data_IF_044903736413
#
_entry.id   IF_044903736413
#
_cell.length_a   1.000
_cell.length_b   1.000
_cell.length_c   1.000
_cell.angle_alpha   90.00
_cell.angle_beta   90.00
_cell.angle_gamma   90.00
#
_symmetry.space_group_name_H-M   'P 1'
#
loop_
_entity.id
_entity.type
_entity.pdbx_description
1 polymer ?
#
# COMPACT_ATOMS: atom_id res chain seq x y z
N UNK A 1 6.08 13.41 22.27
CA UNK A 1 5.72 12.28 22.14
C UNK A 1 5.84 11.78 20.64
N UNK A 2 6.57 10.86 20.33
CA UNK A 2 7.21 10.54 19.09
C UNK A 2 5.93 9.63 18.70
N UNK A 3 5.94 9.90 17.55
CA UNK A 3 4.65 9.34 16.44
C UNK A 3 4.93 7.64 16.05
N UNK A 4 4.53 6.56 15.97
CA UNK A 4 4.79 5.70 15.62
C UNK A 4 4.59 5.48 14.24
N UNK A 5 5.35 5.78 13.42
CA UNK A 5 4.75 5.75 12.38
C UNK A 5 5.10 4.85 11.24
N UNK A 6 6.68 4.84 11.77
CA UNK A 6 7.73 3.36 10.84
C UNK A 6 6.90 2.10 11.33
N UNK A 7 6.27 2.32 12.33
CA UNK A 7 5.48 0.76 12.65
C UNK A 7 4.56 0.46 11.88
N UNK A 8 3.60 1.37 11.79
CA UNK A 8 2.33 1.51 10.99
C UNK A 8 2.65 1.27 9.75
N UNK A 9 3.97 1.66 8.85
CA UNK A 9 4.29 1.57 7.74
C UNK A 9 4.79 0.14 7.50
N UNK A 10 5.63 -0.21 8.47
CA UNK A 10 5.88 -2.11 8.09
C UNK A 10 4.61 -2.74 8.03
N UNK A 11 3.68 -2.43 9.05
CA UNK A 11 2.55 -3.77 9.15
C UNK A 11 1.89 -3.44 7.63
N UNK A 12 1.87 -2.03 7.33
CA UNK A 12 0.85 -1.93 5.76
C UNK A 12 1.97 -2.26 4.62
N UNK A 13 3.02 -2.35 4.54
CA UNK A 13 4.22 -2.51 3.66
C UNK A 13 4.03 -4.32 3.57
N UNK A 14 3.89 -4.92 4.91
CA UNK A 14 3.60 -6.37 5.02
C UNK A 14 2.55 -6.58 4.03
N UNK A 15 1.06 -5.94 4.70
CA UNK A 15 -0.07 -5.89 4.19
C UNK A 15 -0.27 -5.91 2.70
N UNK A 16 0.46 -4.26 2.35
CA UNK A 16 0.26 -3.88 0.76
C UNK A 16 1.38 -5.28 -0.22
N UNK A 17 2.24 -5.70 0.29
CA UNK A 17 3.09 -6.73 -0.56
C UNK A 17 2.25 -7.54 -1.20
N UNK A 18 1.47 -8.53 0.19
CA UNK A 18 0.90 -9.67 0.03
C UNK A 18 -0.22 -9.39 -1.12
N UNK A 19 -0.76 -8.50 -0.84
CA UNK A 19 -1.99 -7.85 -1.85
C UNK A 19 -2.04 -8.10 -3.12
N UNK A 20 -0.77 -6.97 -3.44
CA UNK A 20 0.30 -7.05 -4.58
C UNK A 20 0.33 -8.48 -5.27
N UNK A 21 0.79 -9.39 -4.15
CA UNK A 21 1.38 -10.17 -5.10
C UNK A 21 0.71 -11.35 -5.51
N UNK A 22 -1.04 -11.34 -5.08
CA UNK A 22 -1.88 -12.02 -5.26
C UNK A 22 -2.68 -10.92 -6.21
N UNK A 23 -2.37 -10.05 -7.01
CA UNK A 23 -2.81 -8.99 -7.65
C UNK A 23 -4.17 -7.98 -7.34
N UNK A 24 -4.07 -7.93 -5.55
CA UNK A 24 -5.48 -7.28 -5.47
C UNK A 24 -4.50 -5.60 -5.14
N UNK A 25 -4.12 -5.45 -5.94
CA UNK A 25 -3.77 -3.72 -6.27
C UNK A 25 -4.77 -2.98 -5.87
N UNK A 26 -5.62 -3.05 -5.87
CA UNK A 26 -7.10 -1.75 -5.63
C UNK A 26 -6.62 -1.85 -3.63
N UNK A 27 -6.71 -3.27 -3.33
CA UNK A 27 -7.25 -3.08 -2.30
C UNK A 27 -6.05 -2.02 -1.47
N UNK A 28 -4.38 -2.50 -1.80
CA UNK A 28 -3.47 -2.64 -1.44
C UNK A 28 -3.15 -1.04 -1.60
N UNK A 29 -3.85 -0.45 -2.71
CA UNK A 29 -3.34 1.02 -2.91
C UNK A 29 -4.88 2.20 -1.92
N UNK A 30 -6.07 1.15 -1.06
CA UNK A 30 -6.76 1.88 -0.49
C UNK A 30 -6.07 2.01 1.23
N UNK A 31 -5.42 0.51 1.30
CA UNK A 31 -4.22 0.53 2.84
C UNK A 31 -3.66 1.35 2.68
N UNK A 32 -2.48 2.06 1.75
CA UNK A 32 -1.67 2.52 1.50
C UNK A 32 -2.50 4.28 1.48
N UNK A 33 -3.51 4.42 0.96
CA UNK A 33 -4.34 6.07 1.33
C UNK A 33 -4.30 6.23 2.37
N UNK A 34 -4.68 4.95 3.75
CA UNK A 34 -5.50 5.02 5.05
C UNK A 34 -4.57 6.08 5.83
N UNK A 35 -2.91 5.68 5.27
CA UNK A 35 -2.11 5.88 6.61
C UNK A 35 -1.45 7.15 5.69
N UNK A 36 -2.30 7.64 4.62
CA UNK A 36 -1.67 8.84 4.25
C UNK A 36 -0.31 8.18 2.83
N UNK A 37 0.14 7.28 2.73
CA UNK A 37 0.98 6.97 1.88
C UNK A 37 0.62 7.14 0.27
N UNK A 38 0.51 8.21 0.18
CA UNK A 38 0.25 8.64 -1.23
C UNK A 38 0.56 7.74 -2.28
N UNK A 39 2.29 7.88 -2.34
CA UNK A 39 3.69 7.10 -3.17
C UNK A 39 3.05 5.87 -3.48
N UNK A 40 2.93 4.93 -2.26
CA UNK A 40 2.78 3.56 -3.14
C UNK A 40 0.95 3.08 -3.40
N UNK A 41 0.63 4.00 -2.71
CA UNK A 41 -1.34 3.94 -3.23
C UNK A 41 -0.78 4.75 -4.79
N UNK A 42 -0.22 5.21 -5.48
CA UNK A 42 -0.19 5.98 -6.85
C UNK A 42 0.68 4.62 -7.37
N UNK A 43 1.24 3.89 -6.77
CA UNK A 43 2.53 3.29 -7.50
C UNK A 43 1.35 1.64 -7.52
N UNK A 44 0.50 1.58 -6.52
CA UNK A 44 -0.49 -0.16 -7.07
C UNK A 44 -1.31 0.49 -7.65
N UNK A 45 -1.62 1.60 -7.70
CA UNK A 45 -2.62 2.17 -8.73
C UNK A 45 -2.18 2.13 -10.34
N UNK A 46 -1.41 2.17 -10.48
CA UNK A 46 -0.38 2.13 -12.14
C UNK A 46 -0.55 1.08 -11.98
N UNK A 47 -0.01 -0.20 -11.30
CA UNK A 47 0.45 -1.45 -11.22
C UNK A 47 -0.72 -2.12 -11.80
N UNK A 48 -2.10 -1.53 -11.39
CA UNK A 48 -3.66 -2.24 -11.34
C UNK A 48 -4.00 -2.18 -12.52
N UNK A 49 -3.19 -0.84 -13.33
CA UNK A 49 -4.41 -0.46 -15.21
C UNK A 49 -2.47 -1.37 -15.47
N UNK A 50 -1.55 -1.68 -15.59
CA UNK A 50 -0.58 -1.73 -16.35
C UNK A 50 -1.16 -3.57 -15.75
N UNK A 51 -1.23 -3.94 -15.59
CA UNK A 51 -1.43 -5.46 -14.79
C UNK A 51 -2.41 -5.91 -16.00
N UNK A 52 -2.36 -6.06 -16.98
CA UNK A 52 -3.33 -6.80 -18.08
C UNK A 52 -3.75 -8.18 -18.38
#
# INVERSE_FOLDING_TARGET
MKFEKGRLNEVVDIIGSRLMGIGRFNVAAEIYESIGDNENAVDCYIRANMHD
#
